data_IF_812822847920
#
_entry.id   IF_812822847920
#
_cell.length_a   1.000
_cell.length_b   1.000
_cell.length_c   1.000
_cell.angle_alpha   90.00
_cell.angle_beta   90.00
_cell.angle_gamma   90.00
#
_symmetry.space_group_name_H-M   'P 1'
#
loop_
_entity.id
_entity.type
_entity.pdbx_description
1 polymer ?
#
# COMPACT_ATOMS: atom_id res chain seq x y z
N UNK A 1 31.66 -3.29 7.32
CA UNK A 1 30.40 -3.52 7.75
C UNK A 1 29.33 -4.06 6.75
N UNK A 2 29.20 -5.45 6.60
CA UNK A 2 28.09 -6.22 5.90
C UNK A 2 26.67 -5.79 5.96
N UNK A 3 26.24 -5.26 5.75
CA UNK A 3 24.75 -5.13 5.89
C UNK A 3 23.97 -6.45 5.42
N UNK A 4 23.35 -7.26 6.47
CA UNK A 4 22.94 -8.16 6.02
C UNK A 4 21.26 -7.84 5.51
N UNK A 5 21.71 -8.11 4.14
CA UNK A 5 20.50 -8.08 2.99
C UNK A 5 19.40 -8.96 3.94
N UNK A 6 19.59 -9.55 4.49
CA UNK A 6 18.38 -10.52 4.72
C UNK A 6 17.50 -9.97 6.35
N UNK A 7 18.50 -8.57 6.56
CA UNK A 7 17.63 -7.57 7.69
C UNK A 7 16.98 -6.48 6.98
N UNK A 8 17.21 -5.78 6.14
CA UNK A 8 16.53 -4.74 5.46
C UNK A 8 14.99 -5.35 4.49
N UNK A 9 14.54 -4.42 5.04
CA UNK A 9 12.78 -4.93 4.20
C UNK A 9 12.66 -4.06 2.59
N UNK A 10 12.21 -5.33 1.80
CA UNK A 10 12.66 -4.75 0.85
C UNK A 10 11.48 -3.34 0.17
N UNK A 11 10.45 -3.04 1.10
CA UNK A 11 9.57 -2.10 0.68
C UNK A 11 9.31 -2.08 2.69
N UNK A 12 9.70 -0.57 2.54
CA UNK A 12 8.79 0.49 4.03
C UNK A 12 8.42 1.44 3.26
N UNK A 13 6.94 1.28 3.64
CA UNK A 13 6.06 2.53 3.46
C UNK A 13 5.32 3.32 5.21
N UNK A 14 5.37 4.26 5.41
CA UNK A 14 5.23 4.85 6.35
C UNK A 14 3.82 6.40 6.38
N UNK A 15 3.14 6.02 6.74
CA UNK A 15 1.70 7.09 6.95
C UNK A 15 1.44 7.03 5.46
N UNK A 16 1.56 5.90 4.77
CA UNK A 16 0.58 6.24 3.67
C UNK A 16 -0.60 6.83 3.32
N UNK A 17 -1.18 7.80 2.77
CA UNK A 17 -2.52 8.59 2.80
C UNK A 17 -2.83 8.85 1.41
N UNK A 18 -3.68 8.23 0.75
CA UNK A 18 -4.15 8.50 -0.51
C UNK A 18 -5.99 8.91 0.03
N UNK A 19 -6.31 9.95 -1.03
CA UNK A 19 -6.96 10.87 -1.13
C UNK A 19 -7.58 10.61 -3.14
N UNK A 20 -8.76 10.37 -2.95
CA UNK A 20 -8.81 10.74 -4.88
C UNK A 20 -8.98 11.75 -5.13
N UNK A 21 -9.37 12.30 -6.18
CA UNK A 21 -9.95 13.77 -6.90
C UNK A 21 -11.26 14.22 -6.38
N UNK A 22 -12.07 13.13 -6.12
CA UNK A 22 -13.70 13.24 -5.60
C UNK A 22 -13.54 13.69 -4.16
N UNK A 23 -12.26 13.70 -3.41
CA UNK A 23 -12.38 13.48 -1.78
C UNK A 23 -12.71 12.70 -1.21
N UNK A 24 -12.59 11.57 -1.47
CA UNK A 24 -12.63 10.36 -1.00
C UNK A 24 -11.46 9.52 -0.75
N UNK A 25 -11.12 9.38 0.77
CA UNK A 25 -10.04 8.97 1.38
C UNK A 25 -9.86 7.80 1.46
N UNK A 26 -9.13 7.00 0.52
CA UNK A 26 -8.54 5.69 0.39
C UNK A 26 -7.93 5.05 1.26
N UNK A 27 -6.42 5.36 1.76
CA UNK A 27 -5.69 5.68 2.75
C UNK A 27 -5.33 6.17 3.60
N UNK A 28 -5.78 5.94 4.99
CA UNK A 28 -5.58 7.00 6.13
C UNK A 28 -4.27 6.96 7.14
N UNK A 29 -2.86 6.94 6.16
CA UNK A 29 -1.77 6.55 7.58
C UNK A 29 -1.47 5.61 7.28
N UNK A 30 -1.77 4.31 6.40
CA UNK A 30 -1.46 3.10 6.46
C UNK A 30 0.23 2.95 6.28
N UNK A 31 0.52 2.13 7.09
CA UNK A 31 2.34 1.75 7.42
C UNK A 31 2.34 0.61 6.98
N UNK A 32 3.33 0.02 6.06
CA UNK A 32 3.28 -1.41 6.15
C UNK A 32 5.11 -1.68 5.71
N UNK A 33 5.59 -2.61 6.16
CA UNK A 33 7.07 -3.33 5.82
C UNK A 33 6.73 -4.54 5.03
N UNK A 34 7.54 -4.55 4.16
CA UNK A 34 7.59 -6.07 3.15
C UNK A 34 9.16 -6.38 3.07
N UNK A 35 9.58 -7.69 3.35
CA UNK A 35 10.19 -8.06 3.90
C UNK A 35 10.65 -9.08 2.53
N UNK A 36 12.32 -8.95 2.17
CA UNK A 36 12.63 -8.94 0.90
C UNK A 36 12.42 -10.99 0.69
N UNK A 37 12.05 -10.84 -0.65
CA UNK A 37 11.45 -12.60 -0.97
C UNK A 37 9.97 -12.73 -0.65
N UNK A 38 9.23 -11.87 -0.43
CA UNK A 38 7.74 -11.93 0.11
C UNK A 38 7.04 -11.05 -0.68
N UNK A 39 6.32 -11.72 -1.30
CA UNK A 39 4.62 -11.02 -2.15
C UNK A 39 3.87 -10.67 -1.56
N UNK A 40 3.49 -9.29 -1.82
CA UNK A 40 2.38 -8.79 -1.10
C UNK A 40 1.08 -8.18 -1.96
N UNK A 41 -0.08 -8.44 -2.06
CA UNK A 41 -0.88 -7.79 -2.71
C UNK A 41 -1.90 -6.97 -2.22
N UNK A 42 -2.40 -5.34 -2.84
CA UNK A 42 -3.33 -4.63 -2.16
C UNK A 42 -4.37 -4.99 -2.55
N UNK A 43 -5.43 -5.66 -1.89
CA UNK A 43 -7.07 -5.75 -2.60
C UNK A 43 -7.37 -4.89 -1.74
N UNK A 44 -8.26 -3.73 -2.74
CA UNK A 44 -9.49 -2.86 -2.08
C UNK A 44 -10.40 -3.48 -2.65
N UNK A 45 -11.54 -2.48 -2.20
CA UNK A 45 -13.09 -2.86 -2.52
C UNK A 45 -13.25 -2.36 -3.89
N UNK A 46 -13.47 -3.34 -4.65
CA UNK A 46 -14.00 -2.94 -6.19
C UNK A 46 -14.78 -1.71 -6.30
N UNK A 47 -14.76 -0.44 -6.40
CA UNK A 47 -15.78 0.83 -6.54
C UNK A 47 -16.74 0.27 -7.72
N UNK A 48 -18.18 -0.19 -7.36
CA UNK A 48 -18.93 -0.85 -8.24
C UNK A 48 -19.15 0.59 -9.23
N UNK A 49 -19.12 0.13 -10.55
CA UNK A 49 -18.99 1.06 -12.02
C UNK A 49 -20.72 1.42 -11.81
N UNK A 50 -20.69 2.74 -11.49
CA UNK A 50 -21.69 3.23 -11.41
C UNK A 50 -22.81 3.44 -13.04
N UNK A 51 -23.70 2.41 -13.31
CA UNK A 51 -24.40 2.22 -14.79
C UNK A 51 -25.40 3.41 -14.50
N UNK A 52 -24.78 4.27 -15.72
CA UNK A 52 -25.67 5.38 -16.24
C UNK A 52 -26.23 4.62 -16.81
N UNK A 53 -27.89 5.09 -16.62
CA UNK A 53 -28.98 4.63 -17.14
C UNK A 53 -29.11 5.75 -18.82
#
# INVERSE_FOLDING_TARGET
>A
MSVDVNGVPALKIEKLRKTYSNGFLALDGVSLEVEAGTFFGLLGPTVPERRRS
#
